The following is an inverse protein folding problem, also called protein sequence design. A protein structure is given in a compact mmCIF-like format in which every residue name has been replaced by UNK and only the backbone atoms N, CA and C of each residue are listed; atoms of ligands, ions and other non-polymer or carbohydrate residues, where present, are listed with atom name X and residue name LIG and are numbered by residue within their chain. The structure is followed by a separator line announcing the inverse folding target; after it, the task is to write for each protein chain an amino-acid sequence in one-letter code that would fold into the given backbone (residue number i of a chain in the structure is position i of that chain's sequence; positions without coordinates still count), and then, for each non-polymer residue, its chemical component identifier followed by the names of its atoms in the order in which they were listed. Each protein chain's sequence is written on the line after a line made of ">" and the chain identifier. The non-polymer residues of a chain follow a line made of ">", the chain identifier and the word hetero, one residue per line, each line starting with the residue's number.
data_IF_890431917010
#
_entry.id   IF_890431917010
#
_cell.length_a   1.000
_cell.length_b   1.000
_cell.length_c   1.000
_cell.angle_alpha   90.00
_cell.angle_beta   90.00
_cell.angle_gamma   90.00
#
_symmetry.space_group_name_H-M   'P 1'
#
loop_
_entity.id
_entity.type
_entity.pdbx_description
1 polymer ?
#
# COMPACT_ATOMS: atom_id res chain seq x y z
N UNK A 1 -8.33 13.85 -1.94
CA UNK A 1 -8.72 12.55 -2.35
C UNK A 1 -9.88 11.98 -2.11
N UNK A 2 -10.06 10.58 -0.85
CA UNK A 2 -10.87 10.39 -0.44
C UNK A 2 -11.93 11.53 0.18
N UNK A 3 -11.34 12.65 0.59
CA UNK A 3 -12.38 13.88 1.25
C UNK A 3 -13.29 14.06 -0.08
N UNK A 4 -12.76 14.04 -1.04
CA UNK A 4 -13.14 15.32 -2.35
C UNK A 4 -14.06 14.04 -2.88
N UNK A 5 -13.72 12.73 -3.28
CA UNK A 5 -14.79 12.13 -3.41
C UNK A 5 -15.98 11.99 -3.10
N UNK A 6 -15.62 11.75 -1.42
CA UNK A 6 -17.10 11.49 -0.41
C UNK A 6 -17.18 10.36 -0.39
N UNK A 7 -16.97 9.24 -0.88
CA UNK A 7 -16.74 7.85 -0.43
C UNK A 7 -15.41 7.11 -0.30
N UNK A 8 -15.80 5.55 0.23
CA UNK A 8 -14.15 5.07 -0.03
C UNK A 8 -14.01 5.02 -0.85
N UNK A 9 -12.43 4.70 -1.00
CA UNK A 9 -11.36 4.15 -2.18
C UNK A 9 -10.89 2.56 -1.86
N UNK A 10 -11.10 1.62 -2.79
CA UNK A 10 -11.00 0.42 -3.37
C UNK A 10 -8.91 0.45 -3.47
N UNK A 11 -8.02 0.23 -2.41
CA UNK A 11 -7.15 0.08 -2.89
C UNK A 11 -6.07 -1.33 -2.59
N UNK A 12 -5.07 -1.32 -3.40
CA UNK A 12 -4.09 -2.47 -3.19
C UNK A 12 -3.10 -2.38 -3.16
N UNK A 13 -1.95 -2.82 -2.81
CA UNK A 13 -0.23 -2.51 -2.76
C UNK A 13 -0.23 -2.46 -4.02
N UNK A 14 0.76 -1.62 -4.56
CA UNK A 14 1.45 -2.41 -5.90
C UNK A 14 3.00 -2.94 -5.24
N UNK A 15 2.77 -4.13 -5.87
CA UNK A 15 4.02 -4.58 -5.79
C UNK A 15 5.02 -4.72 -7.15
N UNK A 16 6.08 -3.98 -6.51
CA UNK A 16 6.98 -3.55 -7.39
C UNK A 16 8.56 -4.43 -7.64
N UNK A 17 8.53 -5.00 -6.17
CA UNK A 17 9.51 -6.27 -5.92
C UNK A 17 9.86 -7.46 -7.40
N UNK A 18 8.89 -7.62 -7.65
CA UNK A 18 9.55 -9.31 -8.61
C UNK A 18 9.71 -8.01 -9.90
N UNK A 19 9.35 -7.19 -10.49
CA UNK A 19 9.82 -6.62 -11.58
C UNK A 19 11.03 -5.52 -11.57
N UNK A 20 11.93 -5.59 -12.05
CA UNK A 20 13.46 -4.71 -12.51
C UNK A 20 13.15 -3.39 -13.17
N UNK A 21 11.97 -2.89 -12.81
CA UNK A 21 11.19 -1.84 -13.33
C UNK A 21 11.79 -0.64 -13.19
N UNK A 22 12.46 -0.64 -11.91
CA UNK A 22 12.56 0.15 -10.83
C UNK A 22 13.97 1.07 -10.64
N UNK A 23 14.82 1.16 -11.36
CA UNK A 23 15.41 2.08 -11.81
C UNK A 23 15.44 3.49 -12.01
N UNK A 24 14.44 3.60 -13.32
CA UNK A 24 14.26 4.56 -13.50
C UNK A 24 12.31 4.97 -13.73
N UNK A 25 11.80 6.07 -12.82
CA UNK A 25 10.22 6.47 -12.68
C UNK A 25 9.91 6.25 -14.64
N UNK A 26 10.74 6.36 -15.84
CA UNK A 26 10.02 6.71 -16.67
C UNK A 26 9.81 5.43 -16.67
N UNK A 27 10.44 4.00 -16.75
CA UNK A 27 10.26 2.83 -17.12
C UNK A 27 8.85 2.50 -16.40
N UNK A 28 8.50 3.15 -15.31
CA UNK A 28 6.84 2.87 -14.66
C UNK A 28 5.91 3.24 -15.48
N UNK A 29 6.28 4.71 -15.90
CA UNK A 29 5.37 5.63 -16.90
C UNK A 29 4.76 4.81 -17.93
N UNK A 30 5.50 4.12 -18.93
CA UNK A 30 5.53 3.52 -19.73
C UNK A 30 4.96 2.42 -19.70
N UNK A 31 4.67 1.28 -18.57
CA UNK A 31 4.19 0.27 -18.66
C UNK A 31 3.22 0.39 -17.71
N UNK A 32 2.27 1.47 -17.35
CA UNK A 32 1.15 1.59 -16.49
C UNK A 32 0.44 2.74 -17.18
N UNK A 33 0.87 3.37 -18.16
CA UNK A 33 -0.11 4.53 -18.97
C UNK A 33 -1.06 4.04 -19.63
N UNK A 34 -1.19 2.80 -20.17
CA UNK A 34 -2.32 2.20 -21.08
C UNK A 34 -3.32 1.61 -19.86
N UNK A 35 -2.92 1.39 -18.64
CA UNK A 35 -3.71 0.44 -17.74
C UNK A 35 -3.98 1.53 -17.03
N UNK A 36 -3.67 2.63 -16.90
CA UNK A 36 -4.50 3.28 -15.66
C UNK A 36 -4.83 4.74 -16.35
N UNK A 37 -6.29 5.23 -15.60
CA UNK A 37 -6.60 6.61 -16.18
C UNK A 37 -6.06 7.67 -15.60
N UNK A 38 -5.05 7.21 -14.41
CA UNK A 38 -4.28 8.67 -13.46
C UNK A 38 -3.21 8.09 -13.00
N UNK A 39 -2.38 8.67 -13.30
CA UNK A 39 -1.44 8.27 -11.99
C UNK A 39 -0.62 9.91 -11.52
N UNK A 40 -0.47 9.37 -10.33
CA UNK A 40 -0.30 10.90 -8.89
C UNK A 40 1.22 10.65 -8.66
N UNK A 41 2.48 11.48 -9.02
CA UNK A 41 3.72 11.61 -8.40
C UNK A 41 3.81 11.86 -7.13
N UNK A 42 3.92 11.29 -5.86
CA UNK A 42 3.71 12.34 -4.49
C UNK A 42 4.91 12.44 -3.99
N UNK A 43 6.03 12.18 -4.59
CA UNK A 43 7.92 11.91 -4.85
C UNK A 43 8.49 10.61 -4.08
N UNK A 44 9.37 10.59 -4.05
CA UNK A 44 10.06 9.28 -3.03
C UNK A 44 9.12 9.24 -1.75
N UNK A 45 8.61 7.61 -1.69
CA UNK A 45 8.12 7.52 -0.28
C UNK A 45 8.32 6.15 0.20
N UNK A 46 9.40 5.92 0.94
CA UNK A 46 9.59 4.70 1.56
C UNK A 46 9.03 4.68 2.87
N UNK A 47 8.21 3.12 2.99
CA UNK A 47 7.15 2.82 3.96
C UNK A 47 7.16 1.06 4.00
N UNK A 48 7.79 0.69 4.76
CA UNK A 48 6.89 -0.87 4.98
C UNK A 48 5.36 -0.91 4.61
N UNK A 49 4.87 -1.97 4.39
CA UNK A 49 3.40 -2.12 3.97
C UNK A 49 2.74 -2.00 5.72
N UNK A 50 1.38 -1.86 5.52
CA UNK A 50 0.68 -1.51 6.52
C UNK A 50 0.57 -2.91 7.46
N UNK A 51 0.44 -2.88 8.64
CA UNK A 51 0.21 -3.62 9.76
C UNK A 51 -1.32 -4.31 9.46
N UNK A 52 -1.28 -5.53 9.10
CA UNK A 52 -2.85 -6.09 9.32
C UNK A 52 -3.14 -6.94 10.38
N UNK A 53 -4.15 -6.54 11.11
CA UNK A 53 -4.59 -6.93 12.67
C UNK A 53 -6.39 -7.27 12.29
N UNK A 54 -6.35 -8.87 12.80
CA UNK A 54 -7.91 -9.62 12.38
C UNK A 54 -8.52 -9.39 13.94
N UNK A 55 -9.79 -8.65 13.44
CA UNK A 55 -10.39 -8.59 14.86
C UNK A 55 -11.68 -9.30 14.85
N UNK A 56 -11.88 -10.66 14.08
CA UNK A 56 -13.14 -11.07 14.00
C UNK A 56 -13.08 -12.25 14.98
N UNK A 57 -11.87 -12.47 15.60
CA UNK A 57 -12.12 -13.65 16.82
C UNK A 57 -11.91 -12.81 18.19
N UNK A 58 -11.86 -13.20 19.25
CA UNK A 58 -12.03 -12.76 20.86
C UNK A 58 -10.89 -12.07 21.36
N UNK A 59 -9.68 -12.44 21.05
CA UNK A 59 -8.60 -11.81 20.80
C UNK A 59 -8.00 -11.39 19.33
N UNK A 60 -7.18 -10.38 19.26
CA UNK A 60 -6.52 -9.58 17.89
C UNK A 60 -5.98 -10.90 17.91
N UNK A 61 -5.15 -10.75 16.15
CA UNK A 61 -4.39 -11.82 15.56
C UNK A 61 -4.08 -10.87 14.49
N UNK A 62 -2.61 -10.90 14.71
CA UNK A 62 -1.48 -10.15 13.64
C UNK A 62 -1.51 -11.13 12.89
N UNK A 63 -2.29 -10.91 11.03
CA UNK A 63 -1.97 -11.28 9.84
C UNK A 63 -0.43 -10.71 9.58
N UNK A 64 -0.46 -9.45 9.57
CA UNK A 64 0.80 -9.09 8.66
C UNK A 64 1.65 -7.83 9.87
N UNK A 65 3.12 -8.24 9.93
CA UNK A 65 3.41 -7.03 10.70
C UNK A 65 4.27 -5.92 9.71
N UNK A 66 3.92 -4.59 9.53
CA UNK A 66 4.04 -3.30 8.94
C UNK A 66 4.52 -2.17 9.71
N UNK A 67 4.37 -1.04 9.32
CA UNK A 67 4.85 -0.18 10.26
C UNK A 67 4.24 0.59 11.71
N UNK A 68 3.10 0.22 11.72
CA UNK A 68 2.03 0.37 12.69
C UNK A 68 2.25 -0.50 14.05
N UNK A 69 2.63 0.00 15.08
CA UNK A 69 3.01 -0.56 16.24
C UNK A 69 2.04 -1.82 16.69
N UNK A 70 2.64 -2.75 17.10
CA UNK A 70 2.09 -4.18 17.90
C UNK A 70 2.65 -4.62 18.81
N UNK A 71 3.60 -3.67 20.26
CA UNK A 71 3.46 -3.76 21.52
C UNK A 71 2.56 -4.31 22.15
N UNK A 72 1.34 -3.98 21.83
CA UNK A 72 -0.21 -4.21 22.38
C UNK A 72 -0.62 -5.59 22.43
N UNK A 73 -0.60 -6.18 21.22
CA UNK A 73 -0.99 -7.56 20.60
C UNK A 73 -0.32 -9.05 22.00
N UNK A 74 1.03 -8.47 22.81
CA UNK A 74 1.56 -9.51 22.90
C UNK A 74 1.68 -9.74 24.28
N UNK A 75 0.48 -8.81 25.24
CA UNK A 75 0.30 -9.19 26.67
C UNK A 75 -0.87 -10.04 27.27
#
# INVERSE_FOLDING_TARGET
>A
IVRQLGNPIVTTSLDISERTFASDPMDFMEFYEDRVDLIIHAGPSYHDPSTIIDFTTDQPRLLRAGQGDISWITS
#
